data_IF_805136509999
#
_entry.id   IF_805136509999
#
_cell.length_a   1.000
_cell.length_b   1.000
_cell.length_c   1.000
_cell.angle_alpha   90.00
_cell.angle_beta   90.00
_cell.angle_gamma   90.00
#
_symmetry.space_group_name_H-M   'P 1'
#
loop_
_entity.id
_entity.type
_entity.pdbx_description
1 polymer ?
#
# COMPACT_ATOMS: atom_id res chain seq x y z
N UNK A 1 -23.85 11.82 -1.67
CA UNK A 1 -22.94 11.70 -2.51
C UNK A 1 -22.13 10.63 -2.86
N UNK A 2 -22.32 9.54 -3.79
CA UNK A 2 -21.89 8.29 -4.25
C UNK A 2 -20.18 8.24 -4.32
N UNK A 3 -19.33 7.93 -3.87
CA UNK A 3 -18.09 7.63 -5.01
C UNK A 3 -17.69 8.24 -5.78
N UNK A 4 -17.11 8.61 -6.71
CA UNK A 4 -15.95 8.45 -8.07
C UNK A 4 -16.07 7.07 -8.53
N UNK A 5 -16.88 6.20 -9.52
CA UNK A 5 -16.13 4.79 -9.31
C UNK A 5 -15.08 4.48 -10.99
N UNK A 6 -14.80 5.90 -10.74
CA UNK A 6 -12.99 5.90 -11.41
C UNK A 6 -12.20 5.70 -10.63
N UNK A 7 -11.52 4.78 -10.97
CA UNK A 7 -9.87 4.64 -10.34
C UNK A 7 -9.39 6.36 -9.46
N UNK A 8 -8.66 6.13 -8.94
CA UNK A 8 -7.66 7.32 -8.51
C UNK A 8 -7.15 7.42 -9.22
N UNK A 9 -6.29 9.02 -9.64
CA UNK A 9 -4.97 9.47 -10.23
C UNK A 9 -4.02 9.64 -9.59
N UNK A 10 -2.82 9.56 -9.87
CA UNK A 10 -1.68 9.98 -9.36
C UNK A 10 -1.78 10.93 -8.36
N UNK A 11 -2.14 12.12 -9.05
CA UNK A 11 -2.16 13.23 -8.22
C UNK A 11 -3.20 13.40 -6.91
N UNK A 12 -4.37 12.75 -7.00
CA UNK A 12 -5.35 12.33 -5.48
C UNK A 12 -4.49 11.49 -4.53
N UNK A 13 -3.62 10.71 -4.56
CA UNK A 13 -2.88 10.32 -4.03
C UNK A 13 -1.71 11.22 -3.00
N UNK A 14 -1.89 11.02 -1.95
CA UNK A 14 -0.60 11.49 -0.94
C UNK A 14 0.66 11.35 -1.55
N UNK A 15 1.25 11.93 -0.87
CA UNK A 15 2.83 11.45 -1.32
C UNK A 15 3.64 10.35 -0.60
N UNK A 16 3.00 10.05 0.70
CA UNK A 16 3.09 8.74 1.13
C UNK A 16 2.36 7.68 0.70
N UNK A 17 1.01 7.79 0.02
CA UNK A 17 0.43 6.74 -0.18
C UNK A 17 1.03 6.17 -1.57
N UNK A 18 1.46 7.31 -2.30
CA UNK A 18 2.46 6.63 -3.49
C UNK A 18 3.72 6.06 -3.20
N UNK A 19 4.30 6.56 -2.27
CA UNK A 19 5.84 5.81 -1.51
C UNK A 19 5.04 4.21 -0.95
N UNK A 20 3.59 4.46 -0.31
CA UNK A 20 3.51 2.91 0.23
C UNK A 20 3.40 1.76 -1.38
N UNK A 21 2.37 2.11 -2.31
CA UNK A 21 2.22 1.57 -3.61
C UNK A 21 3.91 1.12 -4.35
N UNK A 22 4.71 1.89 -4.43
CA UNK A 22 6.57 1.92 -4.41
C UNK A 22 6.49 0.79 -3.95
N UNK A 23 6.68 0.96 -2.45
CA UNK A 23 7.16 0.08 -1.57
C UNK A 23 6.68 -1.40 -1.72
N UNK A 24 5.63 -1.42 -2.28
CA UNK A 24 5.06 -2.76 -2.23
C UNK A 24 5.41 -3.22 -3.69
N UNK A 25 5.64 -2.25 -4.32
CA UNK A 25 6.05 -2.95 -5.76
C UNK A 25 7.20 -3.56 -5.63
N UNK A 26 8.11 -2.71 -5.44
CA UNK A 26 9.35 -3.09 -4.94
C UNK A 26 9.62 -4.15 -4.61
N UNK A 27 8.72 -4.63 -3.44
CA UNK A 27 8.79 -6.00 -2.36
C UNK A 27 8.19 -7.44 -2.99
N UNK A 28 7.30 -7.06 -4.11
CA UNK A 28 7.09 -8.13 -5.02
C UNK A 28 7.71 -8.45 -5.64
N UNK A 29 8.92 -7.14 -6.98
CA UNK A 29 10.03 -7.63 -7.52
C UNK A 29 10.54 -8.32 -7.22
N UNK A 30 11.36 -7.70 -5.89
CA UNK A 30 12.17 -9.14 -5.45
C UNK A 30 11.44 -10.23 -4.17
N UNK A 31 10.20 -10.90 -4.49
CA UNK A 31 9.83 -11.89 -3.83
C UNK A 31 9.66 -12.07 -2.39
N UNK A 32 9.76 -10.76 -1.78
CA UNK A 32 9.56 -10.36 -0.34
C UNK A 32 8.15 -10.42 -0.24
N UNK A 33 8.02 -10.80 1.26
CA UNK A 33 6.41 -10.29 1.62
C UNK A 33 5.91 -9.15 2.21
N UNK A 34 5.08 -8.73 1.80
CA UNK A 34 4.40 -7.57 1.60
C UNK A 34 3.04 -7.21 2.76
N UNK A 35 3.82 -7.63 3.74
CA UNK A 35 3.41 -7.55 5.29
C UNK A 35 3.60 -6.11 5.54
N UNK A 36 2.72 -6.11 7.01
CA UNK A 36 2.75 -4.35 7.12
C UNK A 36 4.61 -4.13 7.84
N UNK A 37 5.15 -5.33 8.36
CA UNK A 37 6.50 -5.05 8.59
C UNK A 37 7.20 -5.06 7.92
N UNK A 38 7.21 -5.59 6.70
CA UNK A 38 8.32 -5.21 5.56
C UNK A 38 7.86 -4.48 4.58
N UNK A 39 6.90 -3.71 4.57
CA UNK A 39 6.35 -2.30 3.71
C UNK A 39 6.88 -1.61 5.06
N UNK A 40 7.08 -1.18 6.23
CA UNK A 40 7.18 -0.42 7.24
C UNK A 40 9.30 -0.22 6.97
N UNK A 41 9.69 -1.41 7.16
CA UNK A 41 11.05 -1.64 6.72
C UNK A 41 11.76 -0.82 5.37
N UNK A 42 10.64 -0.84 4.17
CA UNK A 42 10.59 -0.67 2.98
C UNK A 42 10.68 1.13 3.04
N UNK A 43 10.18 1.39 3.79
CA UNK A 43 9.77 2.97 3.94
C UNK A 43 10.39 3.58 4.57
N UNK A 44 11.11 2.95 5.81
CA UNK A 44 11.89 3.55 6.47
C UNK A 44 13.20 4.40 6.20
N UNK A 45 13.39 3.42 5.09
CA UNK A 45 14.86 4.13 4.09
C UNK A 45 14.49 5.65 4.39
N UNK A 46 13.53 6.45 3.88
CA UNK A 46 12.76 7.59 3.26
C UNK A 46 12.23 8.56 4.77
N UNK A 47 11.39 7.11 5.19
CA UNK A 47 10.72 8.09 6.57
C UNK A 47 11.27 7.35 7.76
N UNK A 48 11.89 8.09 8.57
CA UNK A 48 12.58 7.84 9.63
C UNK A 48 11.20 7.37 10.66
N UNK A 49 11.14 6.27 11.56
CA UNK A 49 10.43 5.85 12.42
C UNK A 49 9.11 6.07 11.66
N UNK A 50 8.83 5.59 10.76
CA UNK A 50 7.47 5.10 9.92
C UNK A 50 6.66 4.25 11.21
N UNK A 51 5.41 4.21 11.67
CA UNK A 51 5.18 3.74 12.69
C UNK A 51 3.47 2.88 11.71
N UNK A 52 3.25 2.10 12.19
CA UNK A 52 1.92 0.92 12.11
C UNK A 52 0.57 2.33 12.06
N UNK A 53 0.60 2.52 12.99
CA UNK A 53 -0.46 3.69 13.18
C UNK A 53 -0.69 4.72 12.01
N UNK A 54 0.72 5.37 11.05
CA UNK A 54 0.41 6.08 10.32
C UNK A 54 0.59 5.14 9.26
N UNK A 55 1.34 3.97 9.10
CA UNK A 55 1.12 2.99 7.64
C UNK A 55 -0.63 2.64 7.32
N UNK A 56 -1.29 1.81 8.80
CA UNK A 56 -2.13 1.33 8.23
C UNK A 56 -3.55 1.82 7.89
N UNK A 57 -4.24 3.62 7.82
CA UNK A 57 -4.82 4.30 7.53
C UNK A 57 -4.59 4.26 5.98
N UNK A 58 -3.43 4.42 5.86
CA UNK A 58 -3.19 4.47 4.49
C UNK A 58 -3.47 3.40 3.43
N UNK A 59 -2.60 2.26 3.77
CA UNK A 59 -2.82 1.05 3.41
C UNK A 59 -4.44 0.55 3.17
N UNK A 60 -5.69 1.30 4.19
CA UNK A 60 -6.88 0.55 4.51
C UNK A 60 -7.33 1.98 2.91
N UNK A 61 -7.06 2.75 2.77
CA UNK A 61 -7.37 3.70 1.76
C UNK A 61 -7.28 3.39 0.34
N UNK A 62 -5.71 2.58 0.17
CA UNK A 62 -5.30 2.23 -1.02
C UNK A 62 -6.26 0.86 -1.25
N UNK A 63 -6.37 0.07 -0.25
CA UNK A 63 -7.49 -0.86 -0.35
C UNK A 63 -8.81 -0.63 -0.82
N UNK A 64 -9.63 0.23 -0.37
CA UNK A 64 -10.79 1.28 -0.56
C UNK A 64 -10.85 1.75 -1.74
N UNK A 65 -9.80 2.24 -2.63
CA UNK A 65 -9.68 3.01 -3.58
C UNK A 65 -9.31 1.61 -4.47
N UNK A 66 -9.57 0.28 -4.64
CA UNK A 66 -9.41 -0.82 -5.39
C UNK A 66 -7.62 -0.63 -6.03
N UNK A 67 -6.81 -0.20 -5.22
CA UNK A 67 -5.33 -0.02 -5.66
C UNK A 67 -4.64 -1.17 -5.36
N UNK A 68 -5.19 -1.77 -4.04
CA UNK A 68 -4.17 -3.06 -3.48
C UNK A 68 -5.45 -4.20 -2.69
N UNK A 69 -5.08 -5.00 -3.74
CA UNK A 69 -5.64 -6.11 -2.46
C UNK A 69 -5.30 -6.23 -1.08
N UNK A 70 -6.03 -6.90 -0.24
CA UNK A 70 -5.66 -7.19 1.23
C UNK A 70 -5.92 -9.03 1.20
N UNK A 71 -5.29 -9.77 1.65
CA UNK A 71 -5.32 -10.74 1.72
C UNK A 71 -4.91 -11.23 2.99
N UNK A 72 -6.00 -11.77 4.18
CA UNK A 72 -5.81 -12.58 5.55
C UNK A 72 -3.97 -13.21 5.36
N UNK A 73 -3.42 -13.52 6.03
CA UNK A 73 -2.02 -14.37 6.31
C UNK A 73 -2.03 -14.92 7.39
N UNK A 74 -1.10 -15.92 7.68
CA UNK A 74 -1.05 -16.64 8.72
C UNK A 74 -0.81 -15.66 9.60
N UNK A 75 -1.02 -15.89 11.15
CA UNK A 75 -0.89 -15.23 12.65
C UNK A 75 -1.28 -13.85 12.39
N UNK A 76 -2.64 -13.32 11.74
CA UNK A 76 -3.38 -12.44 11.90
C UNK A 76 -2.52 -10.88 11.37
N UNK A 77 -1.60 -11.00 9.99
CA UNK A 77 -0.67 -10.80 9.73
C UNK A 77 -1.17 -10.67 8.03
N UNK A 78 -2.05 -9.23 7.87
CA UNK A 78 -2.18 -8.76 6.52
C UNK A 78 -1.20 -8.93 5.32
N UNK A 79 -0.98 -9.76 4.09
CA UNK A 79 -0.47 -9.10 3.14
C UNK A 79 -1.53 -8.15 2.11
N UNK A 80 -0.32 -7.50 1.48
CA UNK A 80 -0.88 -6.56 0.72
C UNK A 80 0.06 -6.89 -0.38
N UNK A 81 -0.88 -6.76 -1.75
CA UNK A 81 -0.72 -7.01 -3.47
C UNK A 81 -0.86 -6.06 -4.17
N UNK A 82 -0.34 -5.42 -5.40
CA UNK A 82 -0.67 -4.40 -6.54
C UNK A 82 -1.87 -5.13 -6.98
N UNK A 83 -2.99 -4.26 -7.39
CA UNK A 83 -4.22 -4.74 -8.50
C UNK A 83 -3.92 -3.93 -9.91
N UNK A 84 -4.55 -3.85 -10.94
CA UNK A 84 -3.78 -4.30 -12.21
C UNK A 84 -3.88 -2.68 -12.13
N UNK A 85 -4.60 -1.85 -11.07
CA UNK A 85 -5.46 -0.29 -11.47
C UNK A 85 -4.09 0.17 -10.71
N UNK A 86 -3.47 -0.37 -9.29
CA UNK A 86 -2.44 0.06 -8.67
C UNK A 86 -0.84 -0.01 -9.47
N UNK A 87 -0.66 -0.90 -10.50
CA UNK A 87 0.31 -0.81 -11.32
C UNK A 87 0.45 0.11 -12.27
N UNK A 88 -0.94 0.01 -12.99
CA UNK A 88 -1.10 0.71 -14.06
C UNK A 88 -1.19 2.96 -14.02
N UNK A 89 -0.84 3.14 -12.28
CA UNK A 89 -0.86 4.51 -11.91
C UNK A 89 1.31 4.34 -12.06
#
# INVERSE_FOLDING_TARGET
MLPDPRPPTWIELTAFQRDCLEAIARRERTGRRCDERGIIHTLERRYPSVTRTRLEPNLRTLVGRGLLAKRAGADDRSTYSLTDEGRAL
#
